data_IF_601597547446
#
_entry.id   IF_601597547446
#
_cell.length_a   1.000
_cell.length_b   1.000
_cell.length_c   1.000
_cell.angle_alpha   90.00
_cell.angle_beta   90.00
_cell.angle_gamma   90.00
#
_symmetry.space_group_name_H-M   'P 1'
#
loop_
_entity.id
_entity.type
_entity.pdbx_description
1 polymer ?
#
# COMPACT_ATOMS: atom_id res chain seq x y z
N UNK A 1 23.75 14.01 -6.23
CA UNK A 1 23.67 15.32 -5.55
C UNK A 1 23.62 16.36 -4.43
N UNK A 2 23.99 17.86 -4.24
CA UNK A 2 23.95 18.37 -3.00
C UNK A 2 22.72 18.83 -2.49
N UNK A 3 21.87 19.03 -3.56
CA UNK A 3 20.40 19.11 -3.39
C UNK A 3 19.82 17.97 -2.22
N UNK A 4 18.45 18.52 -1.47
CA UNK A 4 17.35 18.07 -0.27
C UNK A 4 16.19 18.11 -1.02
N UNK A 5 15.80 17.00 -0.47
CA UNK A 5 14.08 16.76 -0.47
C UNK A 5 13.75 16.39 0.50
N UNK A 6 12.95 17.30 1.60
CA UNK A 6 11.76 17.02 2.48
C UNK A 6 10.74 17.30 2.31
N UNK A 7 9.70 16.56 3.47
CA UNK A 7 8.05 16.14 3.05
C UNK A 7 7.76 16.17 4.36
N UNK A 8 6.26 16.31 4.49
CA UNK A 8 5.68 16.00 5.58
C UNK A 8 4.11 15.33 4.85
N UNK A 9 3.61 14.79 5.58
CA UNK A 9 2.20 14.09 5.15
C UNK A 9 1.10 14.45 6.31
N UNK A 10 0.02 14.72 6.09
CA UNK A 10 -1.48 14.40 6.91
C UNK A 10 -2.27 13.59 6.41
N UNK A 11 -2.65 12.50 7.09
CA UNK A 11 -3.63 11.10 7.17
C UNK A 11 -3.77 10.34 7.31
N UNK A 12 -4.98 9.79 7.97
CA UNK A 12 -5.08 8.73 8.94
C UNK A 12 -6.33 8.06 8.74
N UNK A 13 -7.49 8.73 8.16
CA UNK A 13 -8.54 8.18 7.88
C UNK A 13 -9.34 8.93 6.62
N UNK A 14 -10.39 7.93 5.74
CA UNK A 14 -10.60 8.22 4.32
C UNK A 14 -9.31 8.25 3.63
N UNK A 15 -8.73 6.89 3.12
CA UNK A 15 -7.32 6.99 2.67
C UNK A 15 -7.92 5.93 1.66
N UNK A 16 -8.01 6.38 0.78
CA UNK A 16 -8.15 5.94 -0.64
C UNK A 16 -7.90 6.77 -1.70
N UNK A 17 -6.44 7.16 -2.08
CA UNK A 17 -6.34 8.15 -2.85
C UNK A 17 -6.39 8.09 -4.38
N UNK A 18 -7.75 8.92 -4.64
CA UNK A 18 -7.42 9.42 -6.01
C UNK A 18 -8.26 10.91 -6.36
N UNK A 19 -7.27 11.19 -4.82
CA UNK A 19 -7.09 12.86 -4.08
C UNK A 19 -8.14 12.49 -2.92
N UNK A 20 -8.07 11.83 -1.81
CA UNK A 20 -8.81 11.59 -0.58
C UNK A 20 -8.12 11.57 0.41
N UNK A 21 -8.50 12.35 1.44
CA UNK A 21 -7.92 13.82 2.52
C UNK A 21 -6.23 13.15 2.91
N UNK A 22 -5.77 13.60 2.10
CA UNK A 22 -4.10 13.33 2.65
C UNK A 22 -3.83 14.95 1.98
N UNK A 23 -3.07 15.59 3.02
CA UNK A 23 -2.06 16.83 2.93
C UNK A 23 -0.45 16.31 2.69
N UNK A 24 -0.25 16.35 1.44
CA UNK A 24 1.15 16.19 1.42
C UNK A 24 1.81 17.44 1.14
N UNK A 25 3.04 18.15 1.77
CA UNK A 25 3.91 19.22 1.30
C UNK A 25 5.19 18.62 1.20
N UNK A 26 5.71 18.83 -0.28
CA UNK A 26 7.35 18.61 -0.50
C UNK A 26 7.89 19.83 -0.63
N UNK A 27 8.89 20.08 -0.18
CA UNK A 27 9.90 21.02 -0.12
C UNK A 27 11.47 21.06 -0.96
N UNK A 28 12.27 21.34 -1.63
CA UNK A 28 13.52 20.98 -2.08
C UNK A 28 13.92 22.65 -2.45
N UNK A 29 15.13 22.71 -2.68
CA UNK A 29 16.26 23.91 -2.99
C UNK A 29 17.06 22.98 -4.70
N UNK A 30 16.51 22.18 -5.28
CA UNK A 30 17.06 21.09 -6.72
C UNK A 30 16.49 22.40 -7.52
N UNK A 31 17.39 23.36 -8.05
CA UNK A 31 16.78 23.93 -9.29
C UNK A 31 16.30 22.96 -10.72
N UNK A 32 15.63 23.17 -10.51
CA UNK A 32 14.27 21.89 -11.41
C UNK A 32 13.32 22.67 -12.34
N UNK A 33 13.65 22.81 -13.87
CA UNK A 33 12.14 23.71 -14.44
C UNK A 33 10.66 23.33 -13.86
N UNK A 34 9.88 23.96 -13.87
CA UNK A 34 8.14 23.92 -13.24
C UNK A 34 7.61 22.88 -13.77
N UNK A 35 7.57 22.34 -15.28
CA UNK A 35 7.32 21.80 -16.08
C UNK A 35 7.80 20.05 -15.42
N UNK A 36 9.18 20.04 -14.87
CA UNK A 36 10.16 19.21 -14.73
C UNK A 36 9.72 18.58 -13.49
N UNK A 37 9.26 19.55 -12.44
CA UNK A 37 9.14 19.23 -10.78
C UNK A 37 7.63 18.59 -10.98
N UNK A 38 6.64 18.90 -12.10
CA UNK A 38 5.19 18.94 -11.99
C UNK A 38 5.48 16.97 -12.45
N UNK A 39 5.59 17.00 -13.48
CA UNK A 39 5.70 15.80 -14.03
C UNK A 39 6.33 14.48 -13.20
N UNK A 40 7.71 14.89 -12.16
CA UNK A 40 8.35 14.03 -11.57
C UNK A 40 7.49 13.60 -9.98
N UNK A 41 6.77 14.54 -9.69
CA UNK A 41 5.52 15.06 -8.35
C UNK A 41 4.60 14.21 -9.21
N UNK A 42 3.99 13.96 -10.01
CA UNK A 42 2.60 13.15 -10.62
C UNK A 42 2.93 11.62 -10.91
N UNK A 43 4.17 11.44 -11.39
CA UNK A 43 4.65 10.37 -11.23
C UNK A 43 4.97 9.66 -9.79
N UNK A 44 5.47 10.31 -9.09
CA UNK A 44 6.00 9.86 -7.49
C UNK A 44 4.65 9.60 -7.18
N UNK A 45 3.32 10.50 -6.68
CA UNK A 45 2.18 10.33 -7.03
C UNK A 45 1.25 8.93 -7.08
N UNK A 46 1.73 8.62 -8.25
CA UNK A 46 1.28 7.52 -9.00
C UNK A 46 1.70 6.58 -8.34
N UNK A 47 3.27 6.09 -7.78
CA UNK A 47 3.63 5.09 -7.28
C UNK A 47 3.55 4.81 -5.94
N UNK A 48 3.33 5.84 -5.45
CA UNK A 48 3.21 6.60 -4.05
C UNK A 48 1.79 6.29 -2.91
N UNK A 49 1.42 7.58 -3.50
CA UNK A 49 0.05 7.86 -2.62
C UNK A 49 -0.90 6.99 -3.33
N UNK A 50 -1.19 6.94 -4.40
CA UNK A 50 -2.26 6.02 -5.11
C UNK A 50 -1.94 4.95 -5.02
N UNK A 51 -1.19 4.17 -4.51
CA UNK A 51 -0.70 2.99 -4.16
C UNK A 51 -1.75 2.65 -2.57
N UNK A 52 -2.05 3.82 -1.65
CA UNK A 52 -2.27 3.48 -0.32
C UNK A 52 -3.74 2.67 -0.14
N UNK A 53 -4.30 2.40 0.80
CA UNK A 53 -5.70 2.73 1.31
C UNK A 53 -6.01 2.11 2.59
N UNK A 54 -6.45 3.04 3.51
CA UNK A 54 -6.88 2.30 4.79
C UNK A 54 -8.43 1.79 5.06
N UNK A 55 -9.36 2.26 4.26
CA UNK A 55 -11.15 2.42 4.36
C UNK A 55 -11.85 2.13 3.26
N UNK A 56 -11.21 2.62 2.02
CA UNK A 56 -11.59 2.75 0.99
C UNK A 56 -12.29 4.04 0.60
N UNK A 57 -12.59 5.10 1.66
CA UNK A 57 -13.22 6.16 1.46
C UNK A 57 -12.08 6.90 0.67
N UNK A 58 -12.65 7.53 -0.17
CA UNK A 58 -11.87 8.53 -1.07
C UNK A 58 -12.77 10.26 -0.25
N UNK A 59 -11.94 10.91 0.04
CA UNK A 59 -12.44 12.41 0.22
C UNK A 59 -12.73 13.04 -0.76
N UNK A 60 -12.83 14.57 -0.51
CA UNK A 60 -12.91 15.81 -0.96
C UNK A 60 -11.79 16.85 -1.34
N UNK A 61 -10.42 16.41 -0.40
CA UNK A 61 -9.91 17.57 -0.12
C UNK A 61 -8.19 17.27 -0.03
N UNK A 62 -7.92 16.73 -1.45
CA UNK A 62 -6.70 16.03 -1.45
C UNK A 62 -5.22 17.66 -2.07
N UNK A 63 -4.92 16.94 -1.53
CA UNK A 63 -3.53 18.12 -2.42
C UNK A 63 -2.05 17.61 -1.59
N UNK A 64 -1.46 17.27 -2.82
CA UNK A 64 0.04 16.96 -2.93
C UNK A 64 0.57 18.66 -3.67
N UNK A 65 1.50 19.09 -2.66
CA UNK A 65 2.52 20.48 -3.12
C UNK A 65 3.67 19.93 -3.42
N UNK A 66 4.74 20.08 -4.09
CA UNK A 66 5.81 20.50 -4.24
C UNK A 66 5.95 21.86 -4.47
N UNK A 67 7.29 22.12 -3.81
CA UNK A 67 7.96 23.74 -3.87
C UNK A 67 9.17 23.70 -4.02
N UNK A 68 9.99 24.23 -4.73
CA UNK A 68 11.29 24.86 -5.24
C UNK A 68 11.72 25.71 -4.77
N UNK A 69 12.86 25.92 -3.83
CA UNK A 69 13.95 27.55 -3.95
C UNK A 69 14.85 27.60 -4.75
N UNK A 70 15.16 26.37 -6.01
CA UNK A 70 16.04 26.50 -6.87
C UNK A 70 17.46 27.05 -6.63
N UNK A 71 17.79 26.82 -5.31
CA UNK A 71 19.33 27.21 -4.57
C UNK A 71 20.23 26.41 -5.00
N UNK A 72 20.41 25.06 -5.31
CA UNK A 72 21.09 23.88 -5.89
C UNK A 72 20.91 23.04 -7.30
N UNK A 73 21.94 23.50 -7.99
CA UNK A 73 21.60 22.60 -9.33
C UNK A 73 21.60 21.09 -9.48
N UNK A 74 20.23 20.76 -10.01
CA UNK A 74 19.80 19.46 -10.51
C UNK A 74 20.57 18.81 -11.36
N UNK A 75 21.94 18.41 -11.01
CA UNK A 75 22.75 17.77 -12.26
C UNK A 75 22.35 16.43 -13.10
N UNK A 76 21.71 15.36 -11.95
CA UNK A 76 21.07 14.45 -11.80
C UNK A 76 19.62 14.16 -11.93
N UNK A 77 18.76 14.57 -13.02
CA UNK A 77 17.39 14.47 -13.14
C UNK A 77 16.74 13.23 -12.77
N UNK A 78 17.00 12.05 -13.15
CA UNK A 78 16.86 10.70 -12.27
C UNK A 78 17.38 10.29 -11.22
N UNK A 79 18.19 10.71 -10.29
CA UNK A 79 18.62 10.75 -8.98
C UNK A 79 17.34 11.72 -8.38
N UNK A 80 17.27 13.00 -8.86
CA UNK A 80 16.44 14.06 -8.72
C UNK A 80 14.90 13.02 -8.72
N UNK A 81 14.31 12.81 -9.08
CA UNK A 81 13.15 11.77 -9.95
C UNK A 81 12.97 10.50 -8.64
N UNK A 82 14.56 10.04 -8.58
CA UNK A 82 14.09 8.95 -7.46
C UNK A 82 13.94 8.84 -6.07
N UNK A 83 14.33 10.36 -5.61
CA UNK A 83 14.56 10.52 -4.36
C UNK A 83 13.31 11.19 -3.99
N UNK A 84 12.29 12.01 -4.97
CA UNK A 84 11.12 12.18 -4.88
C UNK A 84 9.93 11.54 -4.88
N UNK A 85 10.48 10.37 -5.95
CA UNK A 85 10.01 9.24 -5.40
C UNK A 85 9.81 8.16 -4.09
N UNK A 86 10.59 8.05 -3.43
CA UNK A 86 11.53 7.56 -2.15
C UNK A 86 10.54 8.52 -1.08
N UNK A 87 10.69 9.52 -1.47
CA UNK A 87 10.37 10.26 -0.17
C UNK A 87 8.91 10.17 -0.02
N UNK A 88 8.12 10.14 -1.17
CA UNK A 88 6.61 10.14 -1.37
C UNK A 88 6.14 8.36 -1.07
N UNK A 89 7.25 7.68 -1.49
CA UNK A 89 6.65 6.18 -0.99
C UNK A 89 6.83 6.01 0.47
N UNK A 90 8.05 6.74 1.25
CA UNK A 90 8.14 6.21 2.83
C UNK A 90 6.94 7.32 3.74
N UNK A 91 6.42 8.60 3.15
CA UNK A 91 5.30 9.12 3.73
C UNK A 91 4.15 8.78 3.29
N UNK A 92 3.81 7.40 2.33
CA UNK A 92 2.54 7.07 2.23
C UNK A 92 2.64 5.81 2.92
N UNK A 93 3.68 5.27 3.05
CA UNK A 93 4.07 4.00 4.28
C UNK A 93 3.50 4.57 5.56
N UNK A 94 4.37 5.75 6.36
CA UNK A 94 3.57 6.52 7.47
C UNK A 94 2.59 6.71 7.55
N UNK A 95 1.61 7.20 6.42
CA UNK A 95 0.21 7.44 6.09
C UNK A 95 -0.89 6.23 6.88
N UNK A 96 -0.38 4.86 5.98
CA UNK A 96 -0.89 3.68 6.16
C UNK A 96 -0.86 3.50 7.44
N UNK A 97 0.82 3.24 8.06
CA UNK A 97 1.06 2.91 9.94
C UNK A 97 0.49 3.43 10.44
N UNK A 98 -0.09 4.69 10.03
CA UNK A 98 -0.43 5.77 11.08
C UNK A 98 -2.06 5.41 10.88
N UNK A 99 -2.58 5.09 10.14
CA UNK A 99 -4.02 5.15 9.81
C UNK A 99 -4.81 4.71 10.88
N UNK A 100 -6.32 5.15 11.03
CA UNK A 100 -6.95 4.57 12.35
C UNK A 100 -7.25 3.31 12.92
N UNK A 101 -6.83 3.03 14.04
CA UNK A 101 -7.05 1.79 14.81
C UNK A 101 -6.33 0.70 13.63
N UNK A 102 -5.17 1.38 12.89
CA UNK A 102 -4.05 0.32 12.09
C UNK A 102 -3.22 -0.63 13.36
N UNK A 103 -3.38 -1.81 12.92
CA UNK A 103 -2.36 -2.76 13.77
C UNK A 103 -1.42 -3.56 13.16
N UNK A 104 -2.00 -3.57 11.77
CA UNK A 104 -0.95 -4.71 10.74
C UNK A 104 -1.07 -3.51 9.27
N UNK A 105 0.26 -3.23 8.74
CA UNK A 105 0.46 -2.16 7.75
C UNK A 105 0.30 -4.15 6.40
N UNK A 106 -0.77 -4.24 5.80
CA UNK A 106 -0.41 -5.41 4.58
C UNK A 106 0.49 -4.38 3.28
N UNK A 107 1.29 -5.40 2.99
CA UNK A 107 2.24 -5.13 1.37
C UNK A 107 1.72 -5.92 0.50
N UNK A 108 0.57 -5.69 -0.17
CA UNK A 108 0.20 -6.57 -1.57
C UNK A 108 1.25 -5.85 -2.59
N UNK A 109 2.30 -7.14 -3.46
CA UNK A 109 2.92 -7.09 -4.38
C UNK A 109 2.20 -7.96 -5.61
N UNK A 110 1.54 -7.39 -6.42
CA UNK A 110 0.81 -7.87 -7.81
C UNK A 110 2.51 -7.65 -8.57
N UNK A 111 2.15 -8.98 -9.50
CA UNK A 111 2.95 -9.25 -10.64
C UNK A 111 2.13 -9.93 -11.68
N UNK A 112 2.45 -10.34 -13.00
CA UNK A 112 1.71 -11.12 -13.78
C UNK A 112 0.58 -10.18 -14.56
N UNK A 113 0.45 -9.14 -14.38
CA UNK A 113 -0.51 -8.71 -14.63
C UNK A 113 -1.22 -8.14 -15.92
N UNK A 114 -2.08 -8.25 -16.93
CA UNK A 114 -2.30 -7.68 -18.25
C UNK A 114 -2.14 -6.47 -18.81
N UNK A 115 -1.95 -5.46 -17.67
CA UNK A 115 -1.79 -3.76 -17.78
C UNK A 115 -1.28 -3.44 -16.25
N UNK A 116 -0.98 -1.94 -16.12
CA UNK A 116 -0.83 -1.73 -14.34
C UNK A 116 -1.80 -1.20 -14.19
N UNK A 117 -2.81 -0.84 -14.73
CA UNK A 117 -4.53 -0.21 -14.20
C UNK A 117 -5.07 -1.64 -13.76
N UNK A 118 -5.11 -2.83 -14.41
CA UNK A 118 -4.88 -4.08 -14.30
C UNK A 118 -4.41 -4.24 -12.72
N UNK A 119 -3.40 -4.08 -12.72
CA UNK A 119 -2.80 -4.57 -11.22
C UNK A 119 -3.10 -3.76 -9.83
N UNK A 120 -2.83 -2.57 -10.44
CA UNK A 120 -3.82 -1.42 -9.06
C UNK A 120 -5.09 -2.01 -8.76
N UNK A 121 -5.93 -2.22 -9.46
CA UNK A 121 -7.24 -2.43 -9.51
C UNK A 121 -7.47 -3.68 -8.41
N UNK A 122 -6.82 -4.53 -8.96
CA UNK A 122 -6.87 -6.21 -8.40
C UNK A 122 -5.86 -5.25 -6.83
N UNK A 123 -4.84 -4.93 -6.63
CA UNK A 123 -3.98 -4.78 -5.49
C UNK A 123 -4.96 -3.84 -4.45
N UNK A 124 -5.91 -2.44 -5.01
CA UNK A 124 -6.86 -2.28 -4.28
C UNK A 124 -8.60 -3.01 -3.52
N UNK A 125 -8.63 -3.96 -4.90
CA UNK A 125 -9.65 -4.96 -4.23
C UNK A 125 -9.32 -5.73 -3.50
N UNK A 126 -7.83 -6.01 -3.47
CA UNK A 126 -7.63 -7.04 -2.27
C UNK A 126 -7.40 -6.50 -0.69
N UNK A 127 -6.51 -5.26 -0.85
CA UNK A 127 -6.16 -4.49 0.54
C UNK A 127 -7.78 -3.89 0.98
N UNK A 128 -8.68 -3.64 0.42
CA UNK A 128 -9.65 -3.28 0.61
C UNK A 128 -11.00 -4.33 1.38
N UNK A 129 -10.32 -5.80 0.85
CA UNK A 129 -11.71 -6.62 1.45
C UNK A 129 -11.70 -7.35 2.32
N UNK A 130 -13.27 -6.41 3.01
CA UNK A 130 -13.05 -6.31 4.90
C UNK A 130 -12.88 -7.88 5.53
N UNK A 131 -13.43 -9.13 4.67
CA UNK A 131 -12.53 -10.10 5.22
C UNK A 131 -11.40 -10.63 5.72
N UNK A 132 -11.14 -9.80 4.53
CA UNK A 132 -9.17 -10.07 3.99
C UNK A 132 -8.63 -9.24 5.20
N UNK A 133 -8.90 -8.21 5.67
CA UNK A 133 -8.46 -7.21 6.64
C UNK A 133 -8.92 -7.46 8.43
N UNK A 134 -9.85 -8.24 8.19
CA UNK A 134 -9.92 -8.94 9.42
C UNK A 134 -9.23 -9.99 9.98
N UNK A 135 -9.01 -10.89 8.98
CA UNK A 135 -8.29 -11.71 9.23
C UNK A 135 -6.70 -11.15 9.54
N UNK A 136 -6.36 -10.52 9.09
CA UNK A 136 -5.43 -9.85 9.46
C UNK A 136 -5.13 -9.52 10.95
N UNK A 137 -5.91 -8.56 10.90
CA UNK A 137 -6.19 -7.86 12.32
C UNK A 137 -6.16 -9.00 14.01
N UNK A 138 -6.37 -10.12 13.22
CA UNK A 138 -6.58 -11.37 14.18
C UNK A 138 -5.67 -11.95 14.01
N UNK A 139 -4.36 -11.60 13.34
CA UNK A 139 -3.38 -12.61 13.16
C UNK A 139 -3.86 -14.05 12.62
N UNK A 140 -4.92 -14.25 11.63
CA UNK A 140 -5.94 -15.58 11.21
C UNK A 140 -4.87 -15.72 9.80
N UNK A 141 -4.10 -16.51 9.29
CA UNK A 141 -3.61 -16.44 8.03
C UNK A 141 -4.77 -17.20 7.21
N UNK A 142 -5.94 -16.95 7.06
CA UNK A 142 -6.58 -16.93 6.84
C UNK A 142 -6.52 -17.25 5.00
N UNK A 143 -5.98 -17.71 4.47
CA UNK A 143 -5.41 -17.73 2.55
C UNK A 143 -6.78 -17.96 1.37
N UNK A 144 -7.53 -18.52 2.25
CA UNK A 144 -8.87 -18.60 1.61
C UNK A 144 -9.73 -17.44 1.45
N UNK A 145 -9.57 -16.78 2.35
CA UNK A 145 -10.03 -15.19 1.87
C UNK A 145 -9.18 -14.05 1.29
N UNK A 146 -7.97 -14.75 1.43
CA UNK A 146 -7.59 -14.14 0.15
C UNK A 146 -6.91 -13.92 -1.37
N UNK A 147 -7.36 -15.55 -1.50
CA UNK A 147 -7.59 -16.14 -2.72
C UNK A 147 -9.33 -15.71 -3.20
N UNK A 148 -10.21 -15.83 -2.21
CA UNK A 148 -11.60 -15.19 -2.88
C UNK A 148 -11.56 -13.95 -2.70
N UNK A 149 -10.45 -12.73 -2.29
CA UNK A 149 -10.74 -11.56 -2.54
C UNK A 149 -10.10 -11.53 -4.08
N UNK A 150 -8.83 -12.31 -4.72
CA UNK A 150 -8.26 -12.12 -5.81
C UNK A 150 -9.53 -12.70 -7.03
N UNK A 151 -10.11 -13.96 -6.72
CA UNK A 151 -10.99 -14.43 -7.49
C UNK A 151 -11.94 -13.87 -7.92
N UNK A 152 -12.94 -12.94 -6.63
CA UNK A 152 -13.72 -11.96 -6.92
C UNK A 152 -12.87 -11.22 -8.10
N UNK A 153 -12.52 -10.47 -8.24
CA UNK A 153 -11.58 -9.73 -9.09
C UNK A 153 -11.38 -10.08 -10.38
N UNK A 154 -10.87 -11.20 -10.21
CA UNK A 154 -10.77 -11.89 -11.82
C UNK A 154 -11.71 -12.28 -12.27
N UNK A 155 -12.53 -12.66 -11.71
CA UNK A 155 -14.25 -12.94 -12.46
C UNK A 155 -14.70 -11.72 -13.23
N UNK A 156 -14.47 -10.70 -12.11
CA UNK A 156 -15.10 -9.67 -12.94
C UNK A 156 -14.52 -8.72 -14.47
N UNK A 157 -13.18 -9.62 -14.48
CA UNK A 157 -12.11 -8.90 -15.53
C UNK A 157 -12.43 -9.56 -16.80
N UNK A 158 -12.31 -8.85 -18.02
CA UNK A 158 -12.93 -9.07 -19.61
C UNK A 158 -11.98 -10.25 -19.67
N UNK A 159 -10.73 -10.15 -19.38
CA UNK A 159 -9.74 -11.21 -19.96
C UNK A 159 -9.73 -13.00 -18.94
N UNK A 160 -10.27 -12.53 -18.29
CA UNK A 160 -10.27 -13.73 -16.98
C UNK A 160 -9.39 -14.48 -17.09
N UNK A 161 -8.16 -14.31 -16.28
CA UNK A 161 -7.13 -15.18 -15.73
C UNK A 161 -7.41 -16.35 -15.55
N UNK A 162 -7.01 -17.12 -15.96
CA UNK A 162 -7.10 -18.67 -15.46
C UNK A 162 -6.53 -18.82 -14.16
N UNK A 163 -7.07 -19.40 -13.04
CA UNK A 163 -6.82 -19.28 -11.85
C UNK A 163 -5.50 -20.20 -11.39
N UNK A 164 -5.39 -21.25 -12.29
CA UNK A 164 -4.30 -21.99 -12.90
C UNK A 164 -2.97 -21.56 -13.02
N UNK A 165 -3.03 -20.77 -13.51
CA UNK A 165 -1.90 -19.58 -13.74
C UNK A 165 -1.44 -19.08 -12.76
N UNK A 166 -2.17 -18.69 -11.82
CA UNK A 166 -2.18 -17.66 -10.37
C UNK A 166 -0.89 -18.21 -9.10
N UNK A 167 -0.11 -17.57 -8.69
CA UNK A 167 0.61 -17.83 -7.77
C UNK A 167 0.36 -16.79 -6.81
N UNK A 168 0.03 -17.66 -5.43
CA UNK A 168 -0.03 -16.53 -4.01
C UNK A 168 1.28 -17.05 -3.02
N UNK A 169 1.94 -16.07 -2.67
CA UNK A 169 2.82 -15.96 -1.11
C UNK A 169 2.19 -15.05 -0.32
N UNK A 170 2.47 -15.69 1.03
CA UNK A 170 2.41 -14.83 2.09
C UNK A 170 3.74 -14.88 2.95
N UNK A 171 4.90 -14.42 4.03
CA UNK A 171 5.39 -14.02 4.46
C UNK A 171 6.65 -15.14 3.80
N UNK A 172 6.69 -14.91 2.65
CA UNK A 172 8.03 -15.90 1.33
C UNK A 172 7.77 -17.55 1.32
N UNK A 173 5.87 -17.56 2.29
CA UNK A 173 5.50 -19.05 1.89
C UNK A 173 4.69 -18.71 0.68
N UNK A 174 4.73 -19.99 -0.31
CA UNK A 174 3.80 -20.38 -1.16
C UNK A 174 2.77 -20.48 -0.32
N UNK A 175 1.18 -20.20 -0.89
CA UNK A 175 -0.18 -20.71 -0.46
C UNK A 175 -0.80 -21.23 -1.22
N UNK A 176 -1.13 -20.90 -2.66
CA UNK A 176 -1.88 -21.23 -3.54
C UNK A 176 -0.57 -21.02 -4.94
N UNK A 177 -1.36 -22.42 -5.97
CA UNK A 177 -0.57 -22.69 -7.17
C UNK A 177 -1.08 -23.66 -7.59
N UNK A 178 -1.10 -23.56 -9.11
CA UNK A 178 -1.59 -24.70 -10.07
C UNK A 178 -2.89 -24.69 -9.52
N UNK A 179 -4.17 -23.41 -9.16
CA UNK A 179 -5.72 -23.91 -8.95
C UNK A 179 -5.61 -24.69 -7.78
N UNK A 180 -5.07 -24.82 -6.69
CA UNK A 180 -5.32 -25.52 -4.89
C UNK A 180 -4.23 -24.93 -4.13
N UNK A 181 -4.47 -24.66 -3.07
CA UNK A 181 -3.78 -24.64 -1.81
C UNK A 181 -2.35 -25.47 -1.50
N UNK A 182 -1.63 -24.86 -1.25
CA UNK A 182 -0.67 -24.92 -0.95
C UNK A 182 -0.36 -25.16 0.62
N UNK A 183 -0.77 -25.87 1.76
CA UNK A 183 -1.26 -25.54 3.00
C UNK A 183 -0.17 -26.81 3.77
N UNK A 184 0.45 -26.59 4.77
CA UNK A 184 0.51 -27.64 5.59
C UNK A 184 0.70 -26.93 7.54
N UNK A 185 0.28 -27.95 8.33
CA UNK A 185 0.19 -27.09 9.43
C UNK A 185 2.06 -26.48 9.92
N UNK A 186 2.73 -26.85 9.30
CA UNK A 186 4.27 -26.02 9.53
C UNK A 186 4.12 -24.80 8.63
N UNK A 187 3.64 -24.59 7.54
CA UNK A 187 3.35 -23.73 6.53
C UNK A 187 2.38 -22.58 7.50
N UNK A 188 1.30 -23.01 8.18
CA UNK A 188 0.31 -22.60 8.57
C UNK A 188 0.73 -21.65 9.82
N UNK A 189 1.86 -22.45 10.93
CA UNK A 189 2.36 -22.01 12.12
C UNK A 189 3.08 -20.68 11.17
N UNK A 190 4.08 -20.82 10.42
CA UNK A 190 5.04 -19.43 10.04
C UNK A 190 4.60 -18.51 9.25
N UNK A 191 3.31 -18.61 8.74
CA UNK A 191 2.52 -17.79 8.66
C UNK A 191 1.82 -17.06 9.21
N UNK A 192 1.30 -17.62 10.64
CA UNK A 192 0.97 -17.23 12.15
C UNK A 192 2.05 -16.13 12.69
N UNK A 193 3.26 -16.81 12.58
CA UNK A 193 4.28 -16.24 12.94
C UNK A 193 4.78 -14.56 12.05
N UNK A 194 4.72 -14.81 10.66
CA UNK A 194 4.99 -13.76 9.87
C UNK A 194 3.75 -12.66 10.30
N UNK A 195 2.30 -12.99 10.70
CA UNK A 195 1.68 -11.80 10.92
C UNK A 195 1.78 -11.22 12.32
N UNK A 196 2.06 -12.10 13.37
CA UNK A 196 2.35 -11.38 15.00
C UNK A 196 3.42 -10.58 14.92
N UNK A 197 4.49 -11.10 13.76
CA UNK A 197 5.71 -10.48 13.65
C UNK A 197 5.54 -9.05 13.44
N UNK A 198 4.36 -8.76 12.30
CA UNK A 198 4.35 -7.40 11.87
C UNK A 198 3.27 -6.62 12.40
N UNK A 199 2.75 -7.42 13.63
CA UNK A 199 1.71 -6.00 14.81
C UNK A 199 2.30 -5.07 15.25
N UNK A 200 1.73 -4.06 14.86
CA UNK A 200 2.28 -2.66 15.73
C UNK A 200 1.89 -2.81 17.40
N UNK A 201 0.77 -3.15 17.77
CA UNK A 201 0.66 -3.13 18.83
C UNK A 201 -0.15 -2.19 19.14
N UNK A 202 -1.31 -2.37 20.66
CA UNK A 202 -1.87 -1.10 21.28
C UNK A 202 -0.94 -0.28 21.85
N UNK A 203 -0.11 0.88 21.09
CA UNK A 203 0.90 2.25 21.60
C UNK A 203 0.49 3.67 22.06
N UNK A 204 -0.24 3.32 23.22
CA UNK A 204 -1.29 4.06 24.08
C UNK A 204 -0.25 5.40 24.39
N UNK A 205 1.11 5.18 24.30
CA UNK A 205 1.95 6.36 24.67
C UNK A 205 3.12 6.77 23.35
N UNK A 206 3.05 6.09 21.72
CA UNK A 206 4.57 5.69 21.29
C UNK A 206 4.46 7.14 20.33
N UNK A 207 5.23 7.87 19.87
CA UNK A 207 5.19 9.12 19.14
C UNK A 207 5.10 8.69 17.80
N UNK A 208 5.81 7.25 17.65
CA UNK A 208 6.39 6.62 16.06
C UNK A 208 6.35 4.94 15.97
N UNK A 209 5.86 4.04 15.07
CA UNK A 209 5.68 2.82 15.17
C UNK A 209 6.71 2.14 15.62
N UNK A 210 6.72 1.35 16.59
CA UNK A 210 7.77 0.86 17.01
C UNK A 210 8.65 -0.57 15.61
N UNK A 211 8.22 -0.42 14.59
CA UNK A 211 9.09 -1.05 13.32
C UNK A 211 8.32 -0.84 12.46
N UNK A 212 8.85 -1.12 11.05
CA UNK A 212 8.55 -1.02 9.60
C UNK A 212 8.01 -2.77 8.80
N UNK A 213 7.74 -3.72 9.75
CA UNK A 213 7.91 -5.00 9.53
C UNK A 213 5.83 -4.91 8.71
N UNK A 214 5.53 -5.46 8.06
CA UNK A 214 4.66 -5.35 7.39
C UNK A 214 4.11 -6.73 6.85
N UNK A 215 3.09 -7.25 6.93
CA UNK A 215 2.00 -8.50 6.46
C UNK A 215 2.51 -8.46 4.72
N UNK A 216 3.37 -8.80 4.44
CA UNK A 216 3.90 -9.59 3.09
C UNK A 216 2.75 -10.65 2.91
N UNK A 217 2.34 -9.75 1.51
CA UNK A 217 1.85 -10.43 0.01
C UNK A 217 2.14 -10.83 -1.56
N UNK A 218 2.29 -11.68 -1.94
CA UNK A 218 2.66 -11.52 -3.48
C UNK A 218 1.50 -12.12 -3.50
N UNK A 219 1.03 -11.93 -5.29
CA UNK A 219 -0.26 -12.35 -5.77
C UNK A 219 0.80 -12.55 -7.79
N UNK A 220 0.92 -13.16 -8.11
CA UNK A 220 1.55 -13.30 -9.72
C UNK A 220 0.38 -13.90 -10.62
N UNK A 221 -0.24 -13.28 -11.22
CA UNK A 221 -1.88 -13.52 -12.28
C UNK A 221 -1.53 -14.28 -13.18
N UNK A 222 0.05 -14.07 -13.82
CA UNK A 222 0.47 -14.75 -14.76
C UNK A 222 -0.08 -14.82 -16.26
N UNK A 223 -0.55 -14.10 -16.20
CA UNK A 223 -1.50 -12.82 -17.19
C UNK A 223 -1.27 -11.95 -18.35
N UNK A 224 0.39 -11.24 -18.10
CA UNK A 224 0.92 -10.76 -18.44
C UNK A 224 2.68 -10.13 -17.83
N UNK A 225 2.95 -8.88 -18.05
CA UNK A 225 4.30 -8.63 -17.54
C UNK A 225 4.35 -7.39 -16.75
N UNK A 226 2.85 -6.73 -16.01
CA UNK A 226 3.04 -5.61 -15.79
C UNK A 226 2.74 -6.47 -13.75
N UNK A 227 3.30 -4.92 -13.20
CA UNK A 227 3.20 -5.11 -11.69
C UNK A 227 2.98 -3.75 -10.76
N UNK A 228 2.53 -4.23 -9.87
CA UNK A 228 1.74 -2.81 -8.86
C UNK A 228 2.24 -3.76 -7.40
N UNK A 229 3.18 -2.43 -6.49
CA UNK A 229 2.83 -2.66 -4.74
C UNK A 229 1.93 -1.67 -4.43
N UNK A 230 0.85 -2.22 -3.77
CA UNK A 230 -0.21 -1.35 -2.97
C UNK A 230 0.41 -1.80 -1.11
N UNK A 231 -0.07 -0.95 -0.38
CA UNK A 231 -0.06 -0.88 0.77
C UNK A 231 -1.53 -0.76 1.52
N UNK A 232 -2.03 -1.07 2.42
CA UNK A 232 -3.36 -1.26 3.06
C UNK A 232 -2.75 -1.63 4.59
N UNK A 233 -3.97 -1.40 5.47
CA UNK A 233 -4.40 -1.80 6.60
C UNK A 233 -5.40 -2.73 7.29
N UNK A 234 -5.23 -3.37 8.25
CA UNK A 234 -6.29 -4.13 9.26
C UNK A 234 -7.48 -3.41 9.47
N UNK A 235 -8.13 -4.24 9.57
CA UNK A 235 -9.75 -3.55 10.36
C UNK A 235 -9.90 -4.24 11.35
N UNK A 236 -9.96 -3.55 12.26
CA UNK A 236 -9.65 -3.80 13.73
C UNK A 236 -11.09 -3.02 14.53
N UNK A 237 -11.44 -3.28 15.99
CA UNK A 237 -11.95 -2.86 16.70
C UNK A 237 -12.03 -1.15 17.06
N UNK A 238 -10.70 -0.70 17.09
CA UNK A 238 -9.92 0.38 17.34
C UNK A 238 -10.89 1.42 16.25
N UNK A 239 -10.90 1.03 14.97
CA UNK A 239 -11.36 1.54 13.57
C UNK A 239 -12.34 2.42 13.75
N UNK A 240 -13.55 0.94 14.05
CA UNK A 240 -15.18 1.36 14.39
C UNK A 240 -14.84 2.32 15.99
N UNK A 241 -14.34 1.94 16.79
CA UNK A 241 -14.61 2.80 18.14
C UNK A 241 -14.19 4.05 17.24
N UNK A 242 -12.97 4.76 17.09
CA UNK A 242 -12.65 5.69 16.70
C UNK A 242 -13.40 6.34 16.16
N UNK A 243 -14.10 5.94 14.51
CA UNK A 243 -14.96 6.42 13.87
C UNK A 243 -16.67 6.41 14.66
N UNK A 244 -16.77 5.59 15.07
CA UNK A 244 -18.34 5.49 16.07
C UNK A 244 -18.45 6.52 16.90
N UNK A 245 -17.55 6.87 17.98
CA UNK A 245 -17.84 7.74 18.98
C UNK A 245 -17.49 9.19 18.70
N UNK A 246 -16.66 9.47 17.64
CA UNK A 246 -16.06 10.51 16.82
C UNK A 246 -17.16 11.08 16.20
N UNK A 247 -17.08 12.37 16.07
CA UNK A 247 -18.54 13.41 15.10
C UNK A 247 -16.80 14.08 14.22
N UNK A 248 -16.77 13.13 13.02
CA UNK A 248 -16.03 14.15 12.05
C UNK A 248 -16.72 15.29 11.51
#
# INVERSE_FOLDING_TARGET
GGARVVGFAKGAGMIEPHLATMLVYILTDADVAREELDQALHDAVEESFNRISVDSDESTSDTVVAMSTRLQPAEDLEEFRSALTDICSALADDVVRNGEGTNHVIKLAISGAPSKADAVALGRSVVNSPLFKCAVAGNDPNVGRLVAAVGKFIGDMPSRPSLDQCRMRMGGRQIFSEGRFDLSPQIENELVQHMASAELGDDGEAAFPRHKRTVDIEVDLGAGDESATLLGSDLTHAYVTVNADYRS
#
